data_IF_987507262488
#
_entry.id   IF_987507262488
#
_cell.length_a   1.000
_cell.length_b   1.000
_cell.length_c   1.000
_cell.angle_alpha   90.00
_cell.angle_beta   90.00
_cell.angle_gamma   90.00
#
_symmetry.space_group_name_H-M   'P 1'
#
loop_
_entity.id
_entity.type
_entity.pdbx_description
1 polymer ?
#
# COMPACT_ATOMS: atom_id res chain seq x y z
N UNK A 1 -49.53 16.02 51.53
CA UNK A 1 -49.40 16.14 50.10
C UNK A 1 -48.14 15.93 50.09
N UNK A 2 -46.96 15.54 50.30
CA UNK A 2 -45.34 15.91 49.73
C UNK A 2 -45.46 16.29 48.15
N UNK A 3 -45.11 16.97 47.80
CA UNK A 3 -44.93 17.29 46.10
C UNK A 3 -43.19 16.30 45.79
N UNK A 4 -43.20 15.23 45.12
CA UNK A 4 -41.72 15.06 44.28
C UNK A 4 -41.29 15.72 44.04
N UNK A 5 -40.30 16.56 44.12
CA UNK A 5 -39.60 17.20 42.83
C UNK A 5 -39.23 16.29 41.35
N UNK A 6 -39.45 17.25 40.71
CA UNK A 6 -39.77 16.65 38.65
C UNK A 6 -38.05 16.70 38.69
N UNK A 7 -37.28 15.56 38.36
CA UNK A 7 -36.12 15.65 37.97
C UNK A 7 -36.46 16.15 36.13
N UNK A 8 -35.46 16.98 35.77
CA UNK A 8 -35.47 17.40 34.76
C UNK A 8 -35.17 16.61 33.88
N UNK A 9 -35.28 16.08 32.90
CA UNK A 9 -35.12 14.86 31.92
C UNK A 9 -33.76 15.81 30.84
N UNK A 10 -33.16 17.02 30.67
CA UNK A 10 -33.01 17.78 29.59
C UNK A 10 -31.37 17.28 30.32
N UNK A 11 -30.87 16.83 31.05
CA UNK A 11 -29.47 17.26 31.64
C UNK A 11 -29.05 15.30 31.54
N UNK A 12 -29.06 15.09 30.32
CA UNK A 12 -28.07 13.82 30.23
C UNK A 12 -26.71 15.02 30.01
N UNK A 13 -25.58 15.12 30.64
CA UNK A 13 -24.77 15.89 30.53
C UNK A 13 -23.72 15.72 29.54
N UNK A 14 -23.42 16.59 28.85
CA UNK A 14 -22.38 15.99 27.03
C UNK A 14 -20.93 15.08 28.09
N UNK A 15 -20.80 15.18 29.30
CA UNK A 15 -19.75 14.20 29.93
C UNK A 15 -20.64 12.84 29.54
N UNK A 16 -21.85 12.24 29.67
CA UNK A 16 -22.18 11.17 29.75
C UNK A 16 -22.38 10.72 28.44
N UNK A 17 -22.69 11.62 27.32
CA UNK A 17 -22.41 11.07 26.03
C UNK A 17 -21.54 11.08 25.75
N UNK A 18 -20.34 11.75 25.76
CA UNK A 18 -18.99 11.24 25.26
C UNK A 18 -18.59 9.95 25.87
N UNK A 19 -19.11 9.62 27.53
CA UNK A 19 -18.36 8.43 27.87
C UNK A 19 -19.27 7.67 26.89
N UNK A 20 -20.90 7.49 26.41
CA UNK A 20 -21.14 6.74 25.95
C UNK A 20 -20.99 6.08 24.39
N UNK A 21 -20.30 7.34 23.77
CA UNK A 21 -19.72 7.80 22.33
C UNK A 21 -18.31 6.81 22.50
N UNK A 22 -17.38 7.31 23.51
CA UNK A 22 -16.25 6.50 23.68
C UNK A 22 -16.37 4.93 23.89
N UNK A 23 -17.46 4.31 25.03
CA UNK A 23 -17.76 3.02 25.36
C UNK A 23 -18.58 2.46 23.74
N UNK A 24 -19.35 3.01 22.98
CA UNK A 24 -19.12 2.06 21.81
C UNK A 24 -18.30 1.74 20.71
N UNK A 25 -17.45 3.60 20.28
CA UNK A 25 -16.40 3.29 19.70
C UNK A 25 -15.12 2.73 20.11
N UNK A 26 -15.12 2.39 21.09
CA UNK A 26 -13.89 1.56 21.62
C UNK A 26 -14.54 -0.44 21.26
N UNK A 27 -15.79 -0.50 21.36
CA UNK A 27 -16.00 -1.58 20.58
C UNK A 27 -15.97 -2.12 19.23
N UNK A 28 -15.91 -0.93 19.22
CA UNK A 28 -15.54 -0.78 17.62
C UNK A 28 -14.10 -1.33 16.71
N UNK A 29 -13.62 0.44 17.08
CA UNK A 29 -12.06 0.44 17.07
C UNK A 29 -11.06 -0.26 17.93
N UNK A 30 -11.31 -1.09 19.10
CA UNK A 30 -10.66 -1.33 20.11
C UNK A 30 -9.90 -0.45 20.73
N UNK A 31 -9.45 -0.12 22.33
CA UNK A 31 -8.73 1.25 23.20
C UNK A 31 -7.25 1.40 22.03
N UNK A 32 -6.96 0.35 21.58
CA UNK A 32 -5.32 0.36 20.96
C UNK A 32 -5.69 1.27 19.55
N UNK A 33 -6.72 1.04 18.69
CA UNK A 33 -7.00 1.75 17.55
C UNK A 33 -7.35 3.20 17.75
N UNK A 34 -7.72 3.38 18.77
CA UNK A 34 -8.84 4.69 18.97
C UNK A 34 -7.84 5.65 19.68
N UNK A 35 -6.78 4.83 20.26
CA UNK A 35 -6.03 6.03 21.17
C UNK A 35 -5.47 7.07 19.95
N UNK A 36 -4.70 6.79 19.23
CA UNK A 36 -3.63 7.70 18.31
C UNK A 36 -4.81 9.21 18.09
N UNK A 37 -6.08 8.76 17.83
CA UNK A 37 -7.32 9.56 17.25
C UNK A 37 -7.57 10.36 18.57
N UNK A 38 -7.67 10.10 19.55
CA UNK A 38 -8.15 10.56 20.74
C UNK A 38 -6.59 11.47 21.34
N UNK A 39 -6.10 11.07 21.27
CA UNK A 39 -4.34 11.83 21.40
C UNK A 39 -4.26 13.19 20.46
N UNK A 40 -4.22 12.75 19.18
CA UNK A 40 -4.18 14.19 18.06
C UNK A 40 -5.52 15.04 18.29
N UNK A 41 -6.53 14.56 19.10
CA UNK A 41 -7.94 15.43 19.42
C UNK A 41 -8.19 16.06 21.19
N UNK A 42 -7.21 16.19 21.48
CA UNK A 42 -7.76 16.55 23.00
C UNK A 42 -8.37 15.73 23.92
N UNK A 43 -8.52 14.24 23.57
CA UNK A 43 -9.65 13.54 24.18
C UNK A 43 -10.97 13.47 23.53
N UNK A 44 -11.14 14.65 22.98
CA UNK A 44 -12.30 14.64 21.91
C UNK A 44 -12.98 13.08 21.43
N UNK A 45 -13.51 12.49 21.28
CA UNK A 45 -13.87 11.50 21.05
C UNK A 45 -15.02 11.46 19.43
N UNK A 46 -16.07 12.65 19.37
CA UNK A 46 -16.56 12.92 18.46
C UNK A 46 -15.15 12.96 16.86
N UNK A 47 -14.71 14.26 17.85
CA UNK A 47 -13.42 14.44 16.31
C UNK A 47 -12.37 13.43 16.15
N UNK A 48 -12.07 12.34 17.41
CA UNK A 48 -11.46 11.35 16.74
C UNK A 48 -11.92 10.61 16.03
N UNK A 49 -13.52 9.95 15.81
CA UNK A 49 -14.04 9.53 15.27
C UNK A 49 -14.26 10.17 13.67
N UNK A 50 -14.36 11.85 13.16
CA UNK A 50 -14.35 11.99 12.42
C UNK A 50 -12.45 11.86 11.76
N UNK A 51 -11.64 12.10 12.55
CA UNK A 51 -9.97 12.04 12.51
C UNK A 51 -9.79 10.50 11.70
N UNK A 52 -10.46 9.74 12.32
CA UNK A 52 -10.62 7.79 11.89
C UNK A 52 -11.31 7.99 10.47
N UNK A 53 -12.32 8.52 10.31
CA UNK A 53 -13.16 8.65 9.05
C UNK A 53 -12.38 9.24 7.71
N UNK A 54 -11.97 10.54 8.15
CA UNK A 54 -10.81 11.04 7.37
C UNK A 54 -9.75 10.53 7.33
N UNK A 55 -8.91 9.20 7.94
CA UNK A 55 -7.71 8.54 7.60
C UNK A 55 -8.14 7.61 6.50
N UNK A 56 -9.16 6.94 7.49
CA UNK A 56 -9.70 5.67 5.89
C UNK A 56 -9.96 6.24 4.81
N UNK A 57 -11.03 7.77 4.25
CA UNK A 57 -11.08 8.13 3.04
C UNK A 57 -9.67 8.79 2.44
N UNK A 58 -8.64 9.13 3.70
CA UNK A 58 -7.14 9.27 2.74
C UNK A 58 -6.30 8.07 2.23
N UNK A 59 -6.73 6.93 3.15
CA UNK A 59 -6.51 5.24 2.30
C UNK A 59 -7.25 5.38 1.25
N UNK A 60 -8.16 5.62 0.91
CA UNK A 60 -8.93 5.20 -0.18
C UNK A 60 -8.67 6.14 -1.98
N UNK A 61 -8.13 6.71 -1.31
CA UNK A 61 -7.28 7.67 -2.47
C UNK A 61 -5.87 7.29 -2.74
N UNK A 62 -5.52 6.82 -1.69
CA UNK A 62 -3.84 6.53 -1.60
C UNK A 62 -4.41 4.81 -2.13
N UNK A 63 -5.04 4.04 -2.15
CA UNK A 63 -5.69 2.66 -2.62
C UNK A 63 -5.83 2.63 -4.01
N UNK A 64 -6.74 4.00 -4.85
CA UNK A 64 -7.07 4.28 -5.80
C UNK A 64 -5.59 4.08 -7.08
N UNK A 65 -4.75 4.94 -6.59
CA UNK A 65 -3.58 5.38 -7.14
C UNK A 65 -2.49 3.74 -7.05
N UNK A 66 -2.22 3.26 -6.22
CA UNK A 66 -2.00 2.19 -5.96
C UNK A 66 -2.54 1.67 -6.86
N UNK A 67 -3.84 0.82 -7.19
CA UNK A 67 -4.36 -0.10 -8.06
C UNK A 67 -3.83 0.12 -9.30
N UNK A 68 -4.15 1.54 -10.07
CA UNK A 68 -3.39 1.61 -11.37
C UNK A 68 -1.96 1.58 -11.09
N UNK A 69 -1.10 1.34 -10.96
CA UNK A 69 0.54 2.24 -10.82
C UNK A 69 0.91 0.09 -10.67
N UNK A 70 0.25 -0.92 -9.81
CA UNK A 70 0.23 -2.20 -9.72
C UNK A 70 -0.16 -2.87 -11.22
N UNK A 71 -1.17 -2.43 -11.52
CA UNK A 71 -1.40 -2.81 -12.98
C UNK A 71 -0.57 -2.05 -13.80
N UNK A 72 -0.03 -1.50 -14.24
CA UNK A 72 0.88 -1.02 -14.99
C UNK A 72 2.25 -1.73 -14.59
N UNK A 73 2.60 -1.90 -13.46
CA UNK A 73 4.07 -2.23 -13.12
C UNK A 73 3.87 -3.86 -13.25
N UNK A 74 2.69 -4.57 -13.28
CA UNK A 74 2.74 -6.32 -12.99
C UNK A 74 2.45 -6.29 -14.88
N UNK A 75 2.28 -5.80 -15.61
CA UNK A 75 1.97 -5.56 -17.24
C UNK A 75 3.14 -5.31 -17.52
N UNK A 76 3.52 -4.55 -17.77
CA UNK A 76 5.18 -4.15 -17.96
C UNK A 76 6.44 -4.44 -17.37
N UNK A 77 6.18 -5.20 -16.56
CA UNK A 77 7.25 -6.81 -16.05
C UNK A 77 6.87 -8.08 -16.75
N UNK A 78 5.23 -8.27 -16.64
CA UNK A 78 5.25 -9.54 -17.40
C UNK A 78 5.80 -9.12 -19.04
N UNK A 79 5.73 -7.90 -20.20
CA UNK A 79 5.89 -7.76 -21.13
C UNK A 79 7.18 -7.80 -21.69
N UNK A 80 8.38 -7.45 -20.15
CA UNK A 80 10.01 -7.52 -20.80
C UNK A 80 10.17 -9.18 -20.38
N UNK A 81 9.53 -9.36 -18.84
CA UNK A 81 9.57 -11.15 -19.41
C UNK A 81 9.41 -11.89 -20.57
N UNK A 82 8.40 -11.83 -20.77
CA UNK A 82 7.71 -12.55 -22.07
C UNK A 82 8.65 -11.97 -23.57
N UNK A 83 9.15 -10.95 -23.46
CA UNK A 83 9.80 -10.92 -24.78
C UNK A 83 11.53 -10.96 -24.94
N UNK A 84 11.72 -11.41 -23.56
CA UNK A 84 12.86 -12.15 -23.22
C UNK A 84 13.67 -13.29 -22.54
N UNK A 85 12.20 -13.67 -22.02
CA UNK A 85 12.54 -15.34 -21.01
C UNK A 85 12.34 -16.21 -22.72
N UNK A 86 11.74 -16.30 -23.05
CA UNK A 86 11.53 -17.50 -24.45
C UNK A 86 10.90 -18.58 -24.40
N UNK A 87 10.05 -19.01 -24.99
CA UNK A 87 9.68 -20.53 -24.46
C UNK A 87 8.49 -20.07 -23.92
N UNK A 88 8.01 -21.19 -22.96
CA UNK A 88 6.38 -21.33 -22.57
C UNK A 88 6.54 -19.98 -21.33
N UNK A 89 5.51 -19.45 -20.74
CA UNK A 89 5.23 -18.24 -20.03
C UNK A 89 6.32 -18.41 -18.68
N UNK A 90 6.68 -16.97 -18.29
CA UNK A 90 8.20 -17.32 -17.70
C UNK A 90 7.34 -17.23 -15.95
N UNK A 91 5.94 -17.69 -15.72
CA UNK A 91 5.10 -18.20 -14.69
C UNK A 91 5.29 -19.49 -14.35
N UNK A 92 4.89 -20.07 -15.58
CA UNK A 92 4.52 -21.54 -16.16
C UNK A 92 5.95 -22.38 -16.17
N UNK A 93 7.40 -21.99 -16.22
CA UNK A 93 8.22 -22.96 -16.29
C UNK A 93 9.50 -22.99 -15.12
N UNK A 94 9.45 -23.93 -14.74
CA UNK A 94 10.21 -24.08 -13.33
C UNK A 94 11.59 -23.27 -13.85
N UNK A 95 12.21 -23.85 -14.67
CA UNK A 95 13.41 -23.33 -14.95
C UNK A 95 13.52 -21.35 -14.89
N UNK A 96 12.80 -20.78 -14.73
CA UNK A 96 12.25 -19.01 -14.94
C UNK A 96 13.08 -18.17 -14.09
N UNK A 97 13.84 -17.38 -13.75
CA UNK A 97 14.43 -16.90 -12.78
C UNK A 97 13.44 -16.39 -11.32
N UNK A 98 11.95 -16.22 -11.70
CA UNK A 98 11.17 -16.46 -10.59
C UNK A 98 10.87 -17.98 -10.07
N UNK A 99 11.18 -18.43 -11.02
CA UNK A 99 10.49 -19.93 -10.62
C UNK A 99 11.59 -21.07 -9.70
N UNK A 100 12.37 -20.32 -10.55
CA UNK A 100 13.77 -21.62 -9.88
C UNK A 100 14.42 -20.90 -8.11
N UNK A 101 15.39 -21.77 -7.76
CA UNK A 101 15.75 -21.30 -6.61
C UNK A 101 17.11 -20.39 -6.52
N UNK A 102 16.79 -19.07 -6.05
CA UNK A 102 18.31 -18.34 -6.00
C UNK A 102 18.72 -18.61 -4.71
N UNK A 103 20.09 -19.03 -4.35
CA UNK A 103 20.68 -19.44 -3.21
C UNK A 103 21.70 -17.84 -3.06
N UNK A 104 21.56 -17.56 -1.91
CA UNK A 104 22.26 -16.31 -1.65
C UNK A 104 23.31 -16.74 0.11
N UNK A 105 24.41 -16.40 0.65
CA UNK A 105 25.02 -16.25 1.60
C UNK A 105 23.90 -15.11 2.03
N UNK A 106 23.56 -15.42 3.76
CA UNK A 106 23.48 -14.58 4.64
C UNK A 106 24.67 -14.50 5.36
N UNK A 107 24.23 -13.28 6.18
CA UNK A 107 25.28 -12.01 7.20
C UNK A 107 25.97 -13.52 8.00
N UNK A 108 24.87 -14.23 8.25
CA UNK A 108 25.70 -15.36 9.43
C UNK A 108 26.18 -16.68 8.83
N UNK A 109 26.46 -16.26 7.20
CA UNK A 109 27.28 -17.56 6.47
C UNK A 109 26.36 -18.96 6.27
N UNK A 110 24.90 -18.71 6.74
CA UNK A 110 23.91 -19.72 6.36
C UNK A 110 23.03 -19.35 4.92
N UNK A 111 23.20 -20.35 3.77
CA UNK A 111 22.64 -20.20 2.42
C UNK A 111 20.89 -19.79 2.75
N UNK A 112 20.49 -19.09 1.72
CA UNK A 112 19.02 -19.12 1.66
C UNK A 112 18.23 -19.11 0.29
N UNK A 113 17.59 -19.64 -0.06
CA UNK A 113 17.00 -19.34 -1.26
C UNK A 113 16.21 -18.09 -1.27
N UNK A 114 16.75 -17.28 -1.73
CA UNK A 114 16.21 -15.81 -1.63
C UNK A 114 14.85 -15.84 -2.45
N UNK A 115 14.54 -16.13 -3.31
CA UNK A 115 13.25 -16.67 -4.29
C UNK A 115 12.26 -17.45 -3.99
N UNK A 116 12.33 -18.00 -2.44
CA UNK A 116 11.52 -18.84 -1.99
C UNK A 116 9.96 -18.36 -1.66
N UNK A 117 10.16 -17.07 -1.61
CA UNK A 117 8.87 -16.36 -1.10
C UNK A 117 8.04 -16.09 -2.51
N UNK A 118 8.76 -15.46 -3.44
CA UNK A 118 8.18 -15.36 -4.55
C UNK A 118 7.61 -16.51 -5.33
N UNK A 119 8.29 -17.82 -5.13
CA UNK A 119 7.82 -19.01 -5.42
C UNK A 119 6.68 -19.60 -5.07
N UNK A 120 6.60 -19.17 -3.55
CA UNK A 120 4.99 -19.55 -3.07
C UNK A 120 4.08 -18.61 -3.25
N UNK A 121 4.34 -17.66 -3.50
CA UNK A 121 3.26 -16.64 -4.13
C UNK A 121 2.60 -16.92 -5.30
N UNK A 122 3.49 -17.27 -6.58
CA UNK A 122 3.29 -18.17 -7.72
C UNK A 122 2.83 -19.36 -7.26
N UNK A 123 2.98 -20.45 -7.11
CA UNK A 123 2.61 -21.22 -6.15
C UNK A 123 0.72 -21.36 -5.50
N UNK A 124 0.72 -20.20 -5.04
CA UNK A 124 -0.34 -20.24 -4.27
C UNK A 124 -1.67 -18.94 -5.04
N UNK A 125 -1.32 -18.57 -6.32
CA UNK A 125 -1.66 -17.75 -7.48
C UNK A 125 -2.01 -18.94 -8.36
N UNK A 126 -1.29 -19.40 -8.86
CA UNK A 126 -2.07 -20.87 -9.29
C UNK A 126 -2.98 -21.48 -8.87
N UNK A 127 -2.63 -21.65 -7.57
CA UNK A 127 -3.79 -22.44 -6.91
C UNK A 127 -4.79 -21.65 -6.73
N UNK A 128 -4.92 -20.27 -6.61
CA UNK A 128 -6.38 -19.83 -6.72
C UNK A 128 -6.98 -19.52 -8.62
N UNK A 129 -6.43 -19.38 -9.29
CA UNK A 129 -6.67 -19.47 -10.53
C UNK A 129 -8.04 -20.41 -10.65
N UNK A 130 -8.73 -20.04 -11.81
CA UNK A 130 -9.40 -21.02 -12.44
C UNK A 130 -8.80 -21.85 -12.95
N UNK A 131 -8.24 -21.66 -14.02
CA UNK A 131 -7.31 -21.85 -14.74
C UNK A 131 -5.91 -21.84 -14.50
N UNK A 132 -5.03 -23.14 -14.20
CA UNK A 132 -3.79 -23.06 -13.67
C UNK A 132 -2.74 -23.06 -14.16
N UNK A 133 -2.57 -22.59 -16.08
CA UNK A 133 -1.86 -23.01 -16.89
C UNK A 133 -2.15 -21.17 -17.56
N UNK A 134 -3.72 -20.80 -17.23
CA UNK A 134 -3.78 -19.61 -18.42
C UNK A 134 -2.83 -18.39 -16.70
N UNK A 135 -1.39 -17.88 -17.63
CA UNK A 135 -0.88 -17.36 -17.08
C UNK A 135 -1.39 -15.77 -16.54
N UNK A 136 -2.41 -15.06 -17.14
CA UNK A 136 -2.88 -13.96 -16.65
C UNK A 136 -3.78 -13.99 -15.57
N UNK A 137 -4.58 -14.90 -15.11
CA UNK A 137 -5.26 -15.79 -14.12
C UNK A 137 -4.16 -15.47 -12.93
N UNK A 138 -2.64 -16.00 -12.89
CA UNK A 138 -1.81 -16.03 -11.91
C UNK A 138 -1.41 -14.77 -11.95
N UNK A 139 -0.89 -14.12 -13.27
CA UNK A 139 -0.52 -12.45 -12.48
C UNK A 139 -1.84 -11.40 -11.76
N UNK A 140 -2.86 -11.79 -11.93
CA UNK A 140 -4.40 -11.28 -11.48
C UNK A 140 -3.75 -11.43 -10.21
N UNK A 141 -3.64 -12.74 -9.57
CA UNK A 141 -3.75 -13.48 -8.40
C UNK A 141 -1.91 -12.74 -7.25
N UNK A 142 -1.61 -12.06 -7.97
CA UNK A 142 -0.21 -11.66 -7.39
C UNK A 142 -0.62 -10.20 -6.79
N UNK A 143 -0.15 -9.82 -5.61
CA UNK A 143 -0.26 -8.74 -5.13
C UNK A 143 1.12 -7.91 -5.54
N UNK A 144 1.00 -6.40 -5.36
CA UNK A 144 2.26 -5.37 -5.29
C UNK A 144 3.66 -5.66 -4.75
N UNK A 145 3.87 -6.94 -3.41
CA UNK A 145 4.86 -7.35 -3.14
C UNK A 145 5.35 -7.93 -3.77
N UNK A 146 4.99 -9.10 -4.37
CA UNK A 146 6.14 -10.04 -5.00
C UNK A 146 6.58 -8.98 -6.44
N UNK A 147 5.77 -8.05 -6.84
CA UNK A 147 6.20 -7.38 -8.16
C UNK A 147 7.42 -6.56 -7.31
N UNK A 148 7.23 -5.81 -6.43
CA UNK A 148 8.62 -4.95 -5.71
C UNK A 148 9.26 -6.05 -5.34
N UNK A 149 9.50 -7.06 -4.62
CA UNK A 149 10.18 -7.81 -4.30
C UNK A 149 11.35 -8.67 -5.86
N UNK A 150 10.63 -8.11 -7.04
CA UNK A 150 11.92 -8.33 -8.03
C UNK A 150 12.67 -7.97 -8.42
N UNK A 151 12.49 -6.11 -7.46
CA UNK A 151 14.04 -5.58 -7.84
C UNK A 151 15.09 -5.63 -6.87
N UNK A 152 14.94 -6.56 -5.80
CA UNK A 152 15.91 -6.84 -4.76
C UNK A 152 17.36 -7.24 -5.21
N UNK A 153 17.96 -6.50 -3.93
CA UNK A 153 19.83 -7.02 -4.69
C UNK A 153 19.84 -8.10 -4.68
N UNK A 154 19.51 -8.64 -4.26
CA UNK A 154 19.77 -10.49 -4.01
C UNK A 154 19.60 -10.97 -5.31
N UNK A 155 18.52 -10.23 -6.34
CA UNK A 155 17.74 -10.92 -7.70
C UNK A 155 18.29 -9.63 -9.24
N UNK A 156 19.17 -9.23 -8.63
CA UNK A 156 19.89 -7.89 -9.53
C UNK A 156 20.14 -8.97 -11.16
N UNK A 157 21.42 -10.13 -10.71
CA UNK A 157 22.11 -10.41 -11.75
C UNK A 157 21.56 -11.21 -12.30
N UNK A 158 20.35 -11.73 -11.80
CA UNK A 158 18.76 -12.98 -12.31
C UNK A 158 17.76 -12.31 -12.83
N UNK A 159 17.28 -11.10 -12.71
CA UNK A 159 16.07 -10.44 -12.84
C UNK A 159 15.93 -9.05 -13.37
N UNK A 160 16.82 -8.10 -12.94
CA UNK A 160 16.76 -7.17 -13.23
C UNK A 160 17.62 -6.84 -14.49
N UNK A 161 19.28 -7.11 -14.66
CA UNK A 161 19.77 -6.62 -15.43
C UNK A 161 19.68 -7.54 -17.03
N UNK A 162 19.08 -8.95 -16.90
CA UNK A 162 18.22 -9.52 -17.85
C UNK A 162 16.94 -8.94 -18.50
N UNK A 163 16.22 -8.54 -17.72
CA UNK A 163 14.68 -8.58 -17.81
C UNK A 163 14.41 -6.74 -17.67
N UNK A 164 13.96 -7.24 -16.30
CA UNK A 164 13.54 -5.65 -15.89
C UNK A 164 13.68 -4.21 -16.00
N UNK A 165 14.89 -4.54 -16.41
CA UNK A 165 15.51 -2.81 -16.49
C UNK A 165 14.75 -2.16 -17.65
N UNK A 166 14.11 -2.98 -18.52
CA UNK A 166 13.83 -2.88 -19.69
C UNK A 166 12.45 -2.29 -19.90
N UNK A 167 12.04 -2.33 -18.68
CA UNK A 167 10.43 -1.68 -18.35
C UNK A 167 10.38 -0.40 -18.22
N UNK A 168 11.83 0.01 -17.62
CA UNK A 168 12.31 1.34 -16.81
C UNK A 168 13.21 2.71 -18.18
N UNK A 169 13.17 3.50 -17.75
CA UNK A 169 14.15 4.76 -18.40
C UNK A 169 15.48 4.50 -18.35
N UNK A 170 16.13 3.93 -19.82
CA UNK A 170 17.76 4.25 -19.83
C UNK A 170 18.48 4.57 -18.82
N UNK A 171 18.88 3.91 -17.62
CA UNK A 171 20.15 4.49 -16.79
C UNK A 171 19.34 4.48 -15.59
N UNK A 172 17.74 3.85 -15.01
CA UNK A 172 17.50 4.30 -13.46
C UNK A 172 17.94 3.45 -13.22
N UNK A 173 18.64 3.69 -11.47
CA UNK A 173 19.13 3.53 -10.65
C UNK A 173 18.11 2.10 -9.86
N UNK A 174 17.96 0.91 -9.89
CA UNK A 174 17.85 0.21 -9.29
C UNK A 174 17.66 -0.07 -7.90
N UNK A 175 18.51 1.01 -7.07
CA UNK A 175 18.66 1.01 -5.93
C UNK A 175 17.95 2.22 -5.60
N UNK A 176 17.38 3.26 -6.17
CA UNK A 176 16.88 3.96 -5.91
C UNK A 176 15.11 3.60 -6.40
N UNK A 177 14.96 3.11 -7.13
CA UNK A 177 13.71 2.51 -7.59
C UNK A 177 13.29 1.40 -6.46
N UNK A 178 14.02 0.06 -5.99
CA UNK A 178 13.84 -0.85 -5.13
C UNK A 178 13.13 -0.11 -3.91
N UNK A 179 14.32 1.06 -3.37
CA UNK A 179 13.79 1.74 -2.14
C UNK A 179 12.11 2.09 -2.59
N UNK A 180 11.74 2.87 -3.81
CA UNK A 180 11.07 3.61 -3.92
C UNK A 180 9.26 2.66 -3.91
N UNK A 181 9.56 0.98 -4.34
CA UNK A 181 8.63 0.78 -4.72
C UNK A 181 8.82 -0.17 -3.17
N UNK A 182 9.53 -0.48 -2.16
CA UNK A 182 9.69 -0.66 -0.92
C UNK A 182 8.42 0.47 -0.38
N UNK A 183 9.08 1.43 -0.28
CA UNK A 183 8.03 2.31 0.56
C UNK A 183 6.47 2.56 0.13
N UNK A 184 6.17 2.35 -1.28
CA UNK A 184 4.83 2.36 -2.01
C UNK A 184 4.46 1.34 -1.01
N UNK A 185 5.29 -0.04 -1.41
CA UNK A 185 3.91 -0.94 -0.56
C UNK A 185 4.07 -1.28 0.49
N UNK A 186 5.06 -0.49 1.32
CA UNK A 186 5.13 -0.41 2.87
C UNK A 186 3.78 0.44 3.22
N UNK A 187 3.51 1.47 2.94
CA UNK A 187 2.59 2.71 2.71
C UNK A 187 1.11 2.14 2.18
N UNK A 188 0.84 1.30 1.39
CA UNK A 188 -0.02 0.33 0.92
C UNK A 188 -0.86 -0.47 2.07
N UNK A 189 0.10 -1.42 2.33
CA UNK A 189 -0.13 -2.24 3.31
C UNK A 189 -0.41 -1.60 4.51
N UNK A 190 0.16 -0.55 4.97
CA UNK A 190 -0.75 0.41 5.84
C UNK A 190 -2.34 0.68 6.36
N UNK A 191 -2.17 1.28 4.85
CA UNK A 191 -3.71 1.77 4.09
C UNK A 191 -4.70 0.32 4.24
N UNK A 192 -4.35 -0.55 3.76
CA UNK A 192 -5.18 -1.87 3.47
C UNK A 192 -5.66 -2.67 5.17
N UNK A 193 -4.69 -2.49 5.82
CA UNK A 193 -4.60 -2.91 6.74
C UNK A 193 -5.35 -1.63 8.28
N UNK A 194 -6.42 -0.73 7.40
CA UNK A 194 -6.80 0.48 8.50
C UNK A 194 -6.36 0.83 9.10
N UNK A 195 -4.34 0.82 9.03
CA UNK A 195 -3.62 1.49 10.14
C UNK A 195 -3.95 3.48 9.87
N UNK A 196 -3.37 3.94 11.17
CA UNK A 196 -2.95 5.32 11.14
C UNK A 196 -2.53 5.81 10.00
N UNK A 197 -2.48 6.76 8.97
CA UNK A 197 -1.86 6.76 7.89
C UNK A 197 -0.72 8.23 8.37
N UNK A 198 -1.51 9.16 8.85
CA UNK A 198 -0.85 10.29 9.73
C UNK A 198 0.09 10.07 10.86
N UNK A 199 1.06 11.41 11.14
CA UNK A 199 2.32 11.29 11.56
C UNK A 199 2.79 10.14 12.41
N UNK A 200 3.36 9.51 10.17
CA UNK A 200 4.51 8.76 10.04
C UNK A 200 5.63 8.92 11.07
N UNK A 201 5.75 7.52 11.27
CA UNK A 201 7.69 7.67 12.06
C UNK A 201 8.71 8.30 11.76
N UNK A 202 8.50 7.77 9.98
CA UNK A 202 9.56 8.50 9.16
C UNK A 202 8.99 8.38 7.84
N UNK A 203 9.84 9.55 6.89
CA UNK A 203 9.26 9.92 5.82
C UNK A 203 8.93 8.97 4.80
N UNK A 204 9.37 7.90 5.08
CA UNK A 204 9.20 6.71 3.97
C UNK A 204 7.69 5.90 3.88
N UNK A 205 7.05 6.15 4.79
CA UNK A 205 5.95 5.82 5.63
C UNK A 205 5.09 7.12 5.49
N UNK A 206 5.38 7.95 4.53
CA UNK A 206 4.55 9.30 4.76
C UNK A 206 3.36 9.00 3.36
N UNK A 207 2.49 9.07 3.58
CA UNK A 207 0.88 8.97 2.15
C UNK A 207 1.64 10.06 1.09
N UNK A 208 1.49 11.22 1.55
CA UNK A 208 1.85 11.97 0.69
C UNK A 208 3.38 11.32 -0.53
N UNK A 209 4.04 11.74 0.46
CA UNK A 209 5.74 10.47 -0.38
C UNK A 209 5.04 9.62 -1.30
N UNK A 210 4.31 8.75 -0.22
CA UNK A 210 4.14 7.56 -1.38
C UNK A 210 3.24 7.98 -2.80
N UNK A 211 2.54 8.81 -2.64
CA UNK A 211 1.10 9.08 -3.74
C UNK A 211 2.19 10.14 -4.75
N UNK A 212 3.44 10.92 -4.28
CA UNK A 212 4.19 11.40 -5.48
C UNK A 212 5.06 10.34 -6.01
N UNK A 213 5.52 9.73 -5.13
CA UNK A 213 6.05 8.23 -5.85
C UNK A 213 5.41 7.66 -6.99
N UNK A 214 4.50 7.12 -6.59
CA UNK A 214 3.31 6.25 -7.57
C UNK A 214 3.03 7.01 -8.53
N UNK A 215 2.75 8.32 -8.61
CA UNK A 215 3.08 9.24 -9.78
C UNK A 215 3.68 9.62 -10.56
N UNK A 216 5.30 9.32 -10.24
CA UNK A 216 6.30 9.57 -10.39
C UNK A 216 6.83 8.13 -11.57
N UNK A 217 6.83 7.41 -10.50
CA UNK A 217 6.96 5.61 -10.68
C UNK A 217 6.01 5.45 -12.40
N UNK A 218 4.75 5.60 -12.26
CA UNK A 218 3.46 5.66 -13.27
C UNK A 218 4.45 6.54 -14.52
N UNK A 219 4.69 7.55 -14.27
CA UNK A 219 5.16 8.21 -15.53
C UNK A 219 5.98 7.63 -16.18
N UNK A 220 6.72 7.45 -15.35
CA UNK A 220 8.40 6.56 -15.98
C UNK A 220 8.31 5.29 -16.70
N UNK A 221 7.25 4.60 -16.47
CA UNK A 221 6.46 3.13 -16.69
C UNK A 221 5.62 3.30 -17.84
N UNK A 222 4.56 3.59 -17.89
CA UNK A 222 3.46 4.42 -19.15
C UNK A 222 3.37 6.08 -19.06
N UNK A 223 3.99 6.84 -19.25
CA UNK A 223 3.34 8.21 -19.54
C UNK A 223 2.11 8.52 -19.61
N UNK A 224 1.75 7.71 -20.82
CA UNK A 224 0.03 8.08 -21.41
C UNK A 224 -0.87 7.61 -20.31
N UNK A 225 -0.44 6.64 -19.46
CA UNK A 225 -1.78 6.77 -18.56
C UNK A 225 -1.78 7.09 -17.15
N UNK A 226 -0.52 7.89 -16.84
CA UNK A 226 -0.28 9.50 -16.15
C UNK A 226 -0.88 10.32 -16.53
N UNK A 227 -0.41 10.38 -17.75
CA UNK A 227 -1.23 11.81 -18.59
C UNK A 227 -2.99 11.09 -18.39
N UNK A 228 -3.47 10.57 -18.30
CA UNK A 228 -4.86 10.46 -18.44
C UNK A 228 -5.21 10.34 -17.05
N UNK A 229 -4.53 9.89 -16.34
CA UNK A 229 -5.06 9.42 -14.76
C UNK A 229 -5.27 11.39 -14.07
N UNK A 230 -3.89 11.91 -14.68
CA UNK A 230 -3.13 13.17 -13.31
C UNK A 230 -3.07 14.42 -14.26
N UNK A 231 -3.14 14.00 -15.71
CA UNK A 231 -2.60 15.19 -16.36
C UNK A 231 -1.71 15.99 -16.02
N UNK A 232 -1.23 17.45 -16.68
CA UNK A 232 -0.24 18.29 -15.65
C UNK A 232 -0.43 19.11 -14.61
N UNK A 233 -1.51 18.49 -13.85
CA UNK A 233 -1.59 19.05 -12.20
C UNK A 233 -0.40 18.73 -11.61
N UNK A 234 -0.14 20.01 -11.06
CA UNK A 234 0.90 20.39 -10.02
C UNK A 234 0.45 19.26 -8.61
N UNK A 235 -0.44 19.20 -7.96
CA UNK A 235 -0.95 18.55 -6.96
C UNK A 235 -1.23 17.27 -7.27
N UNK A 236 -0.75 16.08 -6.40
CA UNK A 236 -1.06 14.63 -5.83
C UNK A 236 -2.55 14.76 -5.53
N UNK A 237 -3.70 13.52 -6.13
CA UNK A 237 -4.77 13.10 -5.02
C UNK A 237 -4.58 13.49 -3.96
N UNK A 238 -3.68 12.88 -3.05
CA UNK A 238 -3.26 13.58 -1.41
C UNK A 238 -3.75 14.48 -1.39
N UNK A 239 -2.78 15.25 -2.04
CA UNK A 239 -2.62 16.66 -1.62
C UNK A 239 -3.82 17.18 -1.62
N UNK A 240 -4.58 17.06 -3.56
CA UNK A 240 -5.89 17.65 -3.29
C UNK A 240 -7.13 17.05 -2.32
N UNK A 241 -7.21 16.24 -2.18
CA UNK A 241 -7.94 15.23 -0.78
C UNK A 241 -7.76 15.90 0.47
N UNK A 242 -6.35 16.46 0.95
CA UNK A 242 -6.16 17.37 2.24
C UNK A 242 -6.63 18.96 2.10
N UNK A 243 -6.48 19.35 0.90
CA UNK A 243 -6.99 20.56 0.41
C UNK A 243 -8.11 20.85 0.32
N UNK A 244 -9.51 19.60 -0.33
CA UNK A 244 -10.85 19.78 -0.36
C UNK A 244 -11.21 19.30 1.45
N UNK A 245 -10.59 18.50 2.05
CA UNK A 245 -10.59 17.80 3.26
C UNK A 245 -9.89 17.76 4.19
N UNK A 246 -9.57 19.33 4.78
CA UNK A 246 -8.99 19.24 5.73
C UNK A 246 -8.89 18.34 6.74
N UNK A 247 -8.05 17.51 7.43
CA UNK A 247 -7.74 17.19 8.72
C UNK A 247 -8.86 17.46 9.94
N UNK A 248 -9.40 16.58 10.59
CA UNK A 248 -10.20 17.57 11.50
C UNK A 248 -9.02 17.95 13.20
N UNK A 249 -7.84 17.59 12.84
CA UNK A 249 -6.82 17.73 13.98
C UNK A 249 -5.50 18.40 13.12
N UNK A 250 -4.56 18.79 13.60
CA UNK A 250 -3.42 19.15 13.01
C UNK A 250 -2.60 18.05 13.00
N UNK A 251 -2.32 17.45 12.64
CA UNK A 251 -1.82 16.07 12.05
C UNK A 251 -1.01 16.31 10.92
N UNK A 252 0.39 15.13 10.62
CA UNK A 252 1.20 15.75 9.41
C UNK A 252 1.16 14.48 8.37
N UNK A 253 1.44 14.84 7.60
CA UNK A 253 1.53 13.22 6.51
C UNK A 253 2.89 12.92 5.66
#
# INVERSE_FOLDING_TARGET
MAEEPKTNPSSRSNADEASATRAWAERWLSRKRLAPYLAACGDDVERALDLYEWNISLGQVLMRDVAHFEVALRNAYDRVMGERWGGAHWLLDDGSPVLRPIVRMSKNGNPRDVNLVNRRAVAQARSNAHDKDDPDQVIANLMLGFWAHLTDRSRERDLWIPYLNAAWPKGTDRNGLNNTLAAINRVRNRAAHNERLFDPLTETLSPARADANIIRALRALCPEAAERLYGDEEKTPVELFCEERPAPADVRL
#
